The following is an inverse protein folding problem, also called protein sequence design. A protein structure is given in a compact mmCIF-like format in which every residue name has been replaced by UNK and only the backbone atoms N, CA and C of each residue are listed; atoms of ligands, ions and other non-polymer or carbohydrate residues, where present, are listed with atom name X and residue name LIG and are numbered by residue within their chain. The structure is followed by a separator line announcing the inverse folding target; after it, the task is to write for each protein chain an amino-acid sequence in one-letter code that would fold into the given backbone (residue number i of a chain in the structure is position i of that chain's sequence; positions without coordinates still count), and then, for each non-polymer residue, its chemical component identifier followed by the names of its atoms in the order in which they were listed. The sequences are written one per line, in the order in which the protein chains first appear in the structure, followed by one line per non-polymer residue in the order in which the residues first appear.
data_IF_719303999387
#
_entry.id   IF_719303999387
#
_cell.length_a   1.000
_cell.length_b   1.000
_cell.length_c   1.000
_cell.angle_alpha   90.00
_cell.angle_beta   90.00
_cell.angle_gamma   90.00
#
_symmetry.space_group_name_H-M   'P 1'
#
loop_
_entity.id
_entity.type
_entity.pdbx_description
1 polymer ?
#
# COMPACT_ATOMS: atom_id res chain seq x y z
N UNK A 1 2.71 -19.78 -10.85
CA UNK A 1 1.25 -19.63 -10.84
C UNK A 1 1.03 -17.84 -10.72
N UNK A 2 0.75 -16.96 -11.10
CA UNK A 2 0.58 -15.62 -10.85
C UNK A 2 -0.18 -15.35 -9.91
N UNK A 3 -0.29 -14.30 -9.22
CA UNK A 3 -1.21 -13.84 -8.43
C UNK A 3 -1.72 -12.06 -9.13
N UNK A 4 -2.74 -11.56 -8.20
CA UNK A 4 -2.99 -10.61 -8.75
C UNK A 4 -2.75 -9.57 -7.77
N UNK A 5 -2.74 -8.35 -8.36
CA UNK A 5 -2.24 -6.98 -7.09
C UNK A 5 -3.10 -5.69 -7.96
N UNK A 6 -3.59 -5.21 -6.55
CA UNK A 6 -3.69 -3.94 -6.38
C UNK A 6 -3.38 -2.51 -6.20
N UNK A 7 -3.01 -1.72 -6.27
CA UNK A 7 -2.52 -0.68 -5.54
C UNK A 7 -3.47 0.86 -6.05
N UNK A 8 -4.13 1.29 -4.58
CA UNK A 8 -4.62 2.40 -4.72
C UNK A 8 -4.30 3.59 -3.92
N UNK A 9 -4.80 4.80 -3.89
CA UNK A 9 -4.59 5.76 -2.80
C UNK A 9 -5.85 6.45 -2.97
N UNK A 10 -5.85 6.87 -1.42
CA UNK A 10 -7.40 7.37 -1.39
C UNK A 10 -7.38 8.54 0.04
N UNK A 11 -8.08 9.65 -0.01
CA UNK A 11 -8.21 10.40 1.27
C UNK A 11 -9.28 9.90 2.50
N UNK A 12 -8.77 9.98 3.35
CA UNK A 12 -9.59 10.12 4.65
C UNK A 12 -10.58 10.89 4.23
N UNK A 13 -11.95 11.17 4.96
CA UNK A 13 -12.38 11.78 5.05
C UNK A 13 -12.61 12.83 6.27
N UNK A 14 -11.46 13.09 7.48
CA UNK A 14 -10.93 12.84 8.37
C UNK A 14 -9.48 12.55 8.76
N UNK A 15 -9.00 13.81 9.64
CA UNK A 15 -7.23 12.40 10.16
C UNK A 15 -7.85 11.62 11.37
N UNK A 16 -7.46 10.17 11.12
CA UNK A 16 -7.96 9.48 11.89
C UNK A 16 -6.78 9.27 13.33
N UNK A 17 -7.30 8.60 14.35
CA UNK A 17 -6.38 9.23 15.63
C UNK A 17 -5.38 7.44 15.47
N UNK A 18 -4.37 7.37 16.07
CA UNK A 18 -3.51 6.35 15.93
C UNK A 18 -4.71 4.82 16.50
N UNK A 19 -5.12 5.09 17.45
CA UNK A 19 -6.77 4.44 18.12
C UNK A 19 -7.15 3.64 16.65
N UNK A 20 -7.80 4.51 16.19
CA UNK A 20 -8.60 3.99 14.72
C UNK A 20 -8.00 3.42 13.87
N UNK A 21 -6.68 3.95 13.42
CA UNK A 21 -5.52 2.85 12.46
C UNK A 21 -5.03 2.19 13.09
N UNK A 22 -4.50 1.43 14.09
CA UNK A 22 -4.55 0.69 14.92
C UNK A 22 -5.78 -0.43 14.95
N UNK A 23 -6.65 0.04 14.91
CA UNK A 23 -8.24 -1.08 14.85
C UNK A 23 -8.53 -0.93 13.43
N UNK A 24 -8.48 -0.42 12.21
CA UNK A 24 -8.32 -0.63 11.10
C UNK A 24 -7.43 -1.50 10.29
N UNK A 25 -6.05 -1.66 10.53
CA UNK A 25 -5.29 -2.28 10.41
C UNK A 25 -5.23 -3.60 11.34
N UNK A 26 -5.76 -3.57 12.49
CA UNK A 26 -6.08 -4.98 12.94
C UNK A 26 -7.38 -6.07 12.36
N UNK A 27 -8.25 -5.10 12.31
CA UNK A 27 -9.20 -6.10 11.35
C UNK A 27 -8.87 -6.36 9.83
N UNK A 28 -7.85 -5.24 8.98
CA UNK A 28 -7.66 -5.71 7.81
C UNK A 28 -6.66 -7.53 7.94
N UNK A 29 -5.73 -7.40 8.94
CA UNK A 29 -4.68 -8.16 9.47
C UNK A 29 -5.69 -9.39 9.43
N UNK A 30 -6.69 -9.66 9.86
CA UNK A 30 -7.78 -10.61 9.71
C UNK A 30 -8.66 -11.04 8.91
N UNK A 31 -9.15 -10.28 8.44
CA UNK A 31 -9.56 -10.59 6.92
C UNK A 31 -9.12 -10.81 6.25
N UNK A 32 -7.59 -10.12 5.72
CA UNK A 32 -6.53 -11.10 5.10
C UNK A 32 -6.30 -11.72 5.23
N UNK A 33 -5.83 -12.44 6.46
CA UNK A 33 -5.00 -13.83 6.30
C UNK A 33 -6.30 -14.67 6.34
N UNK A 34 -7.41 -14.68 6.81
CA UNK A 34 -8.70 -15.50 6.00
C UNK A 34 -8.74 -15.53 4.98
N UNK A 35 -8.65 -14.79 3.92
CA UNK A 35 -8.29 -14.80 2.29
C UNK A 35 -7.36 -15.09 1.84
N UNK A 36 -6.44 -15.32 2.24
CA UNK A 36 -4.78 -15.50 1.54
C UNK A 36 -4.15 -14.00 1.00
N UNK A 37 -4.63 -12.83 1.64
CA UNK A 37 -4.42 -11.71 1.08
C UNK A 37 -3.32 -11.24 1.68
N UNK A 38 -2.18 -10.28 1.25
CA UNK A 38 -0.90 -9.75 1.51
C UNK A 38 -1.03 -8.46 1.27
N UNK A 39 -0.05 -7.36 1.85
CA UNK A 39 0.41 -6.22 1.21
C UNK A 39 0.11 -5.33 2.26
N UNK A 40 0.34 -4.21 2.07
CA UNK A 40 0.66 -3.13 2.88
C UNK A 40 0.17 -1.57 3.26
N UNK A 41 -0.21 -1.03 4.04
CA UNK A 41 -0.94 -0.08 4.08
C UNK A 41 0.15 1.10 4.50
N UNK A 42 0.20 2.34 4.10
CA UNK A 42 0.57 3.76 4.13
C UNK A 42 -0.76 4.57 4.54
N UNK A 43 -0.11 5.53 5.59
CA UNK A 43 -0.95 7.07 5.85
C UNK A 43 -0.13 7.62 5.91
N UNK A 44 -0.66 8.82 5.71
CA UNK A 44 0.46 10.15 5.68
C UNK A 44 -0.63 11.48 5.57
N UNK A 45 -0.93 12.20 6.76
CA UNK A 45 -1.75 13.47 6.75
C UNK A 45 -3.34 13.25 5.83
N UNK A 46 -4.35 11.84 6.75
CA UNK A 46 -5.52 11.84 5.50
C UNK A 46 -5.27 11.21 4.17
N UNK A 47 -3.64 10.97 3.72
CA UNK A 47 -3.85 10.01 2.44
C UNK A 47 -3.69 9.00 2.83
N UNK A 48 -3.91 7.82 2.38
CA UNK A 48 -4.40 6.19 2.08
C UNK A 48 -3.28 6.14 0.88
N UNK A 49 -2.37 5.11 0.76
CA UNK A 49 -1.63 4.15 0.13
C UNK A 49 -1.65 3.04 0.40
N UNK A 50 -2.20 2.04 -0.24
CA UNK A 50 -2.50 0.70 -0.25
C UNK A 50 -2.20 -0.26 -1.31
N UNK A 51 -1.23 -1.48 -1.29
CA UNK A 51 -1.14 -2.85 -1.73
C UNK A 51 -1.93 -3.79 -1.28
N UNK A 52 -2.59 -4.53 -2.42
CA UNK A 52 -3.39 -5.55 -2.27
C UNK A 52 -2.81 -7.10 -2.67
N UNK A 53 -2.50 -8.04 -2.37
CA UNK A 53 -2.03 -8.81 -3.48
C UNK A 53 -2.43 -10.50 -3.12
N UNK A 54 -2.76 -11.36 -3.96
CA UNK A 54 -3.65 -11.88 -3.80
C UNK A 54 -4.07 -13.31 -4.87
N UNK A 55 -5.10 -13.98 -4.55
CA UNK A 55 -5.93 -14.63 -5.74
C UNK A 55 -6.41 -13.31 -6.21
N UNK A 56 -6.86 -13.40 -7.50
CA UNK A 56 -7.80 -12.49 -8.50
C UNK A 56 -9.04 -11.91 -7.70
N UNK A 57 -10.21 -12.60 -7.88
CA UNK A 57 -11.02 -12.47 -7.07
C UNK A 57 -11.18 -12.17 -5.48
N UNK A 58 -10.09 -12.94 -4.78
CA UNK A 58 -10.26 -12.19 -3.72
C UNK A 58 -9.77 -10.91 -3.21
N UNK A 59 -8.92 -10.45 -4.07
CA UNK A 59 -8.58 -8.81 -4.31
C UNK A 59 -9.45 -8.16 -4.52
N UNK A 60 -10.46 -8.35 -5.96
CA UNK A 60 -11.18 -7.78 -6.49
C UNK A 60 -12.37 -7.87 -5.33
N UNK A 61 -12.60 -8.55 -4.45
CA UNK A 61 -13.65 -8.15 -3.50
C UNK A 61 -13.59 -7.72 -2.29
N UNK A 62 -12.33 -7.75 -1.93
CA UNK A 62 -11.44 -7.06 -0.98
C UNK A 62 -11.49 -5.61 -1.33
N UNK A 63 -11.22 -5.31 -2.50
CA UNK A 63 -11.51 -4.11 -2.79
C UNK A 63 -12.65 -3.32 -3.08
N UNK A 64 -13.74 -3.80 -3.91
CA UNK A 64 -15.04 -3.15 -3.87
C UNK A 64 -15.29 -2.98 -2.22
N UNK A 65 -15.33 -4.12 -1.49
CA UNK A 65 -15.61 -3.76 -0.29
C UNK A 65 -14.82 -2.68 0.89
N UNK A 66 -13.67 -2.06 0.18
CA UNK A 66 -13.24 -0.97 0.53
C UNK A 66 -13.60 -0.03 -0.31
N UNK A 67 -13.88 0.40 -1.47
CA UNK A 67 -14.83 1.41 -1.89
C UNK A 67 -15.36 2.08 -1.55
N UNK A 68 -16.47 0.92 -0.66
CA UNK A 68 -17.59 1.55 0.22
C UNK A 68 -17.30 1.74 0.79
N UNK A 69 -16.36 2.12 2.24
CA UNK A 69 -15.65 2.04 3.30
C UNK A 69 -16.13 3.77 3.72
N UNK A 70 -16.70 4.14 4.34
CA UNK A 70 -16.90 5.74 4.45
C UNK A 70 -16.02 6.24 5.29
N UNK A 71 -15.44 5.69 5.32
CA UNK A 71 -13.86 6.38 6.21
C UNK A 71 -12.66 6.93 5.13
N UNK A 72 -12.79 7.15 3.77
CA UNK A 72 -12.47 7.44 2.76
C UNK A 72 -13.57 8.14 1.39
N UNK A 73 -12.88 8.62 1.00
CA UNK A 73 -12.88 9.30 -0.07
C UNK A 73 -12.51 9.43 -1.57
N UNK A 74 -11.98 9.96 -3.03
CA UNK A 74 -11.04 9.80 -3.84
C UNK A 74 -10.26 8.83 -4.36
N UNK A 75 -10.82 7.47 -3.91
CA UNK A 75 -10.36 6.53 -4.92
C UNK A 75 -9.50 6.54 -5.59
N UNK A 76 -8.36 6.37 -6.29
CA UNK A 76 -7.50 6.33 -7.78
C UNK A 76 -6.98 5.02 -7.48
N UNK A 77 -7.20 4.14 -8.52
CA UNK A 77 -6.86 2.77 -8.69
C UNK A 77 -5.10 3.37 -9.10
N UNK A 78 -4.15 3.37 -8.68
CA UNK A 78 -2.80 2.98 -9.65
C UNK A 78 -2.17 2.35 -10.01
N UNK A 79 -2.30 0.99 -9.95
CA UNK A 79 -2.00 0.12 -10.92
C UNK A 79 -3.02 -0.90 -10.18
N UNK A 80 -3.52 -1.90 -11.46
CA UNK A 80 -4.41 -3.07 -11.03
C UNK A 80 -3.54 -4.07 -12.25
N UNK A 81 -2.76 -5.47 -11.82
CA UNK A 81 -2.63 -6.22 -12.75
C UNK A 81 -2.24 -7.85 -12.10
N UNK A 82 -1.65 -8.54 -13.12
CA UNK A 82 -1.35 -9.93 -12.60
C UNK A 82 -0.10 -9.59 -11.98
N UNK A 83 0.44 -10.27 -10.75
CA UNK A 83 2.24 -10.31 -10.45
C UNK A 83 2.70 -11.33 -10.51
N UNK A 84 3.87 -11.61 -10.63
CA UNK A 84 4.71 -13.16 -10.91
C UNK A 84 4.39 -13.91 -9.64
N UNK A 85 4.74 -12.58 -8.52
CA UNK A 85 4.84 -13.23 -7.11
C UNK A 85 4.53 -12.13 -5.96
N UNK A 86 3.92 -12.52 -4.80
CA UNK A 86 3.92 -11.20 -4.03
C UNK A 86 5.21 -10.46 -3.53
N UNK A 87 4.95 -9.49 -3.61
CA UNK A 87 6.14 -7.99 -2.83
C UNK A 87 6.12 -7.95 -1.54
N UNK A 88 4.84 -8.30 -0.73
CA UNK A 88 4.96 -8.11 0.34
C UNK A 88 4.26 -9.65 0.77
N UNK A 89 4.85 -10.43 0.79
CA UNK A 89 4.60 -12.00 1.07
C UNK A 89 4.10 -12.12 2.68
N UNK A 90 5.05 -12.01 3.22
CA UNK A 90 5.16 -11.43 5.14
C UNK A 90 4.46 -10.72 6.03
N UNK A 91 3.69 -9.94 5.03
CA UNK A 91 2.54 -8.96 5.56
C UNK A 91 1.10 -9.15 5.10
N UNK A 92 0.50 -10.47 6.13
CA UNK A 92 -1.01 -10.28 5.59
C UNK A 92 -1.74 -8.82 5.58
N UNK A 93 -1.14 -7.98 6.25
CA UNK A 93 -1.08 -6.09 6.32
C UNK A 93 -0.21 -5.30 7.32
N UNK A 94 0.74 -5.14 6.65
CA UNK A 94 1.86 -4.49 6.87
C UNK A 94 1.36 -2.78 7.10
N UNK A 95 1.86 -2.29 8.26
CA UNK A 95 1.04 -0.48 8.35
C UNK A 95 1.98 0.02 8.59
N UNK A 96 2.60 1.56 7.99
CA UNK A 96 3.16 2.39 8.75
C UNK A 96 2.34 3.77 8.24
N UNK A 97 2.86 4.72 9.81
CA UNK A 97 2.60 6.29 9.67
C UNK A 97 3.39 7.00 8.70
N UNK A 98 3.44 7.43 7.88
CA UNK A 98 4.85 7.93 7.13
C UNK A 98 4.55 9.37 7.25
N UNK A 99 5.79 10.30 7.09
CA UNK A 99 5.54 11.78 7.00
C UNK A 99 5.59 11.81 5.49
N UNK A 100 4.36 13.01 5.51
CA UNK A 100 3.64 13.57 4.15
C UNK A 100 4.70 13.90 3.09
N UNK A 101 5.90 14.76 3.79
CA UNK A 101 6.65 14.62 2.39
C UNK A 101 7.18 13.42 1.92
N UNK A 102 7.52 12.26 2.47
CA UNK A 102 7.92 11.26 2.71
C UNK A 102 6.50 10.55 1.17
N UNK A 103 5.60 10.42 1.22
CA UNK A 103 4.74 10.07 0.32
C UNK A 103 4.53 10.77 -0.61
N UNK A 104 4.48 12.17 -0.85
CA UNK A 104 5.02 13.14 -1.87
C UNK A 104 6.21 12.78 -2.99
N UNK A 105 7.04 12.08 -2.58
CA UNK A 105 8.26 11.47 -3.12
C UNK A 105 7.89 10.65 -3.89
N UNK A 106 7.06 9.70 -3.94
CA UNK A 106 6.35 8.75 -4.51
C UNK A 106 4.99 9.29 -5.28
N UNK A 107 4.92 10.59 -5.20
CA UNK A 107 3.34 11.18 -5.93
C UNK A 107 2.81 11.13 -7.33
N UNK A 108 4.32 11.36 -7.96
CA UNK A 108 3.88 11.05 -9.84
C UNK A 108 4.10 9.72 -9.55
N UNK A 109 4.75 8.89 -9.33
CA UNK A 109 4.51 7.45 -9.84
C UNK A 109 3.55 6.80 -9.41
N UNK A 110 3.17 7.60 -8.56
CA UNK A 110 1.47 6.88 -8.05
C UNK A 110 0.28 7.80 -8.95
N UNK A 111 0.25 8.20 -9.97
CA UNK A 111 -0.44 8.77 -10.73
C UNK A 111 -0.27 8.21 -12.29
N UNK A 112 -1.29 7.41 -12.70
CA UNK A 112 -0.73 6.90 -14.19
C UNK A 112 -1.04 7.79 -15.06
N UNK A 113 -1.13 9.00 -15.06
CA UNK A 113 -1.37 10.05 -15.89
C UNK A 113 0.22 10.69 -16.09
N UNK A 114 0.96 10.43 -15.60
CA UNK A 114 2.26 10.67 -15.74
C UNK A 114 3.56 9.47 -16.10
N UNK A 115 3.01 8.45 -16.21
CA UNK A 115 3.45 7.05 -16.40
C UNK A 115 4.41 7.08 -17.90
N UNK A 116 3.80 8.21 -19.11
CA UNK A 116 4.10 8.05 -19.88
C UNK A 116 5.46 8.68 -20.24
N UNK A 117 5.42 10.13 -18.93
CA UNK A 117 6.96 10.56 -19.45
C UNK A 117 8.15 10.18 -18.13
N UNK A 118 7.55 9.10 -17.15
CA UNK A 118 8.32 8.48 -16.12
C UNK A 118 9.15 7.45 -16.40
N UNK A 119 8.25 6.44 -16.98
CA UNK A 119 8.40 5.44 -17.35
C UNK A 119 8.88 4.79 -18.77
N UNK A 120 10.61 4.42 -18.79
CA UNK A 120 10.86 4.18 -20.33
C UNK A 120 9.69 3.37 -20.43
N UNK A 121 9.88 3.08 -21.70
CA UNK A 121 9.07 2.25 -22.77
C UNK A 121 9.38 0.68 -22.98
N UNK A 122 10.71 0.07 -21.94
CA UNK A 122 10.90 -0.72 -21.76
C UNK A 122 10.75 -1.49 -20.53
N UNK A 123 10.52 -1.04 -19.91
CA UNK A 123 9.85 -1.55 -18.57
C UNK A 123 8.07 -1.40 -18.34
N UNK A 124 7.36 -2.82 -17.72
CA UNK A 124 6.21 -2.18 -17.11
C UNK A 124 6.20 -1.36 -15.94
N UNK A 125 5.19 -0.73 -16.14
CA UNK A 125 4.93 0.48 -14.82
C UNK A 125 4.56 -0.28 -13.56
N UNK A 126 4.29 -1.53 -13.75
CA UNK A 126 4.56 -2.72 -12.33
C UNK A 126 5.67 -2.70 -11.64
N UNK A 127 6.72 -3.31 -12.35
CA UNK A 127 7.49 -3.33 -11.70
C UNK A 127 8.35 -2.21 -11.19
N UNK A 128 8.74 -1.32 -11.83
CA UNK A 128 8.86 0.29 -11.22
C UNK A 128 8.13 0.57 -10.04
N UNK A 129 7.01 0.49 -10.60
CA UNK A 129 6.27 1.26 -9.02
C UNK A 129 6.60 0.19 -7.67
N UNK A 130 6.31 -1.35 -7.85
CA UNK A 130 6.46 -1.96 -7.38
C UNK A 130 7.66 -2.33 -6.31
N UNK A 131 8.87 -1.96 -7.42
CA UNK A 131 9.90 -1.72 -6.79
C UNK A 131 10.33 -0.55 -5.76
N UNK A 132 9.71 0.47 -6.64
CA UNK A 132 9.95 1.58 -6.03
C UNK A 132 9.21 1.72 -4.61
N UNK A 133 8.48 1.03 -4.54
CA UNK A 133 7.66 0.79 -3.07
C UNK A 133 7.54 0.05 -2.26
N UNK A 134 8.95 -0.97 -2.45
CA UNK A 134 9.35 -2.06 -1.78
C UNK A 134 10.76 -1.03 -1.00
N UNK A 135 11.19 -0.46 -2.29
CA UNK A 135 12.49 0.36 -1.93
C UNK A 135 11.80 1.35 -0.16
N UNK A 136 11.23 2.17 -0.51
CA UNK A 136 10.36 3.08 0.08
C UNK A 136 9.96 2.30 1.53
N UNK A 137 9.02 1.66 1.40
CA UNK A 137 8.58 0.14 2.65
C UNK A 137 10.04 -0.03 3.24
N UNK A 138 11.32 -0.21 2.78
CA UNK A 138 12.68 -1.01 3.02
C UNK A 138 13.20 0.02 4.11
N UNK A 139 13.35 1.14 3.68
CA UNK A 139 13.59 2.31 4.11
C UNK A 139 12.94 2.95 5.32
N UNK A 140 11.77 3.04 5.28
CA UNK A 140 10.37 3.78 6.24
C UNK A 140 11.19 2.76 7.46
N UNK A 141 11.06 1.21 7.43
CA UNK A 141 11.51 0.08 8.08
C UNK A 141 12.43 -0.06 9.06
N UNK A 142 13.63 0.51 7.60
CA UNK A 142 15.09 0.51 8.62
C UNK A 142 15.15 1.91 9.43
N UNK A 143 14.59 3.04 9.07
CA UNK A 143 14.30 4.17 9.58
C UNK A 143 13.56 4.43 10.84
N UNK A 144 13.09 3.26 10.92
CA UNK A 144 12.27 2.87 12.62
C UNK A 144 12.91 2.06 13.57
N UNK A 145 14.22 1.19 13.30
CA UNK A 145 14.98 0.36 13.43
C UNK A 145 16.09 1.09 13.97
N UNK A 146 16.35 2.65 14.22
CA UNK A 146 17.42 2.86 14.94
C UNK A 146 17.63 4.22 15.21
N UNK A 147 18.15 4.34 16.26
CA UNK A 147 18.72 3.49 17.76
C UNK A 147 18.18 4.38 18.65
N UNK A 148 17.48 3.71 20.10
CA UNK A 148 17.45 4.11 21.28
C UNK A 148 17.42 2.82 21.96
N UNK A 149 18.41 2.28 22.57
CA UNK A 149 19.01 1.29 23.53
C UNK A 149 20.18 0.76 23.36
N UNK A 150 21.04 1.26 23.13
CA UNK A 150 22.55 0.76 24.42
C UNK A 150 23.05 1.85 24.69
N UNK A 151 23.14 1.67 26.60
CA UNK A 151 23.80 0.37 26.71
C UNK A 151 22.55 0.70 28.47
N UNK A 152 22.78 -0.67 28.81
CA UNK A 152 22.39 -1.06 30.40
C UNK A 152 22.49 -2.75 30.45
#
# INVERSE_FOLDING_TARGET
MSIHQIIYRSTATRPLSEAELGRLVSQARIYNYSQSITGILLYAEQQFLQVLEGEKTAVEELYDRIAEDPRHTDLTIVLDGPAPQPFFPAWNMGFNRVAPAALARLGNYLDPQHWAVLLPRTYSAQEVITDLLREFVDEQTAASRLPGGGPG
#
